data_IF_502787752565
#
_entry.id   IF_502787752565
#
_cell.length_a   1.000
_cell.length_b   1.000
_cell.length_c   1.000
_cell.angle_alpha   90.00
_cell.angle_beta   90.00
_cell.angle_gamma   90.00
#
_symmetry.space_group_name_H-M   'P 1'
#
loop_
_entity.id
_entity.type
_entity.pdbx_description
1 polymer ?
#
# COMPACT_ATOMS: atom_id res chain seq x y z
N UNK A 1 21.65 -6.12 8.71
CA UNK A 1 21.04 -4.63 8.43
C UNK A 1 20.46 -4.84 9.84
N UNK A 2 19.82 -3.37 10.80
CA UNK A 2 19.23 -3.06 11.41
C UNK A 2 17.82 -3.34 10.74
N UNK A 3 16.99 -4.02 11.21
CA UNK A 3 14.99 -4.16 10.62
C UNK A 3 14.80 -2.54 10.43
N UNK A 4 14.94 -1.70 11.27
CA UNK A 4 13.95 -0.40 10.43
C UNK A 4 14.80 0.08 8.93
N UNK A 5 16.12 0.29 8.91
CA UNK A 5 16.86 0.25 7.71
C UNK A 5 15.92 -0.52 6.87
N UNK A 6 16.03 -1.75 6.66
CA UNK A 6 15.02 -2.47 5.98
C UNK A 6 13.55 -2.39 5.59
N UNK A 7 12.92 -1.65 6.80
CA UNK A 7 11.61 -1.10 6.86
C UNK A 7 11.55 0.42 5.47
N UNK A 8 12.48 0.73 5.90
CA UNK A 8 12.56 2.07 4.70
C UNK A 8 12.75 1.71 3.68
N UNK A 9 14.09 0.61 2.71
CA UNK A 9 14.04 0.10 1.71
C UNK A 9 12.43 -0.30 1.11
N UNK A 10 12.04 -1.22 1.74
CA UNK A 10 10.97 -1.76 1.34
C UNK A 10 10.10 -0.74 1.11
N UNK A 11 9.55 0.30 1.88
CA UNK A 11 8.57 1.53 1.68
C UNK A 11 9.14 2.02 0.40
N UNK A 12 10.34 2.47 0.11
CA UNK A 12 10.68 2.98 -1.18
C UNK A 12 10.46 2.29 -2.23
N UNK A 13 10.41 0.78 -1.95
CA UNK A 13 10.44 -0.41 -3.68
C UNK A 13 8.76 -0.05 -3.43
N UNK A 14 8.13 0.14 -2.51
CA UNK A 14 6.80 0.34 -2.99
C UNK A 14 5.86 1.40 -3.64
N UNK A 15 6.50 2.73 -2.90
CA UNK A 15 6.40 3.41 -3.83
C UNK A 15 6.75 3.85 -4.80
N UNK A 16 8.31 2.99 -5.35
CA UNK A 16 8.00 3.22 -7.15
C UNK A 16 7.67 1.97 -7.45
N UNK A 17 6.99 1.15 -7.34
CA UNK A 17 5.68 0.04 -7.64
C UNK A 17 4.20 0.49 -8.41
N UNK A 18 4.38 1.30 -7.14
CA UNK A 18 2.70 1.94 -6.79
C UNK A 18 2.85 3.22 -8.25
N UNK A 19 3.95 3.73 -8.18
CA UNK A 19 3.98 5.16 -9.40
C UNK A 19 4.31 4.87 -10.36
N UNK A 20 5.09 3.70 -10.39
CA UNK A 20 5.42 2.94 -12.09
C UNK A 20 4.32 2.23 -12.30
N UNK A 21 2.85 1.61 -12.06
CA UNK A 21 2.05 1.07 -12.88
C UNK A 21 1.21 2.09 -13.31
N UNK A 22 1.33 2.60 -14.68
CA UNK A 22 0.31 3.00 -15.15
C UNK A 22 -1.27 3.35 -15.07
N UNK A 23 -1.64 2.11 -14.56
CA UNK A 23 -3.10 1.89 -14.22
C UNK A 23 -3.79 2.82 -12.93
N UNK A 24 -2.54 2.20 -12.03
CA UNK A 24 -2.86 2.84 -11.00
C UNK A 24 -3.20 4.81 -11.09
N UNK A 25 -1.66 4.84 -11.89
CA UNK A 25 -1.75 6.75 -11.82
C UNK A 25 -2.89 7.04 -12.70
N UNK A 26 -3.67 6.47 -13.45
CA UNK A 26 -4.39 6.61 -14.26
C UNK A 26 -5.83 7.05 -13.29
N UNK A 27 -6.22 5.70 -12.43
CA UNK A 27 -6.95 6.02 -11.72
C UNK A 27 -7.39 6.71 -10.28
N UNK A 28 -5.95 7.12 -9.97
CA UNK A 28 -5.61 8.16 -9.03
C UNK A 28 -6.49 9.69 -9.77
N UNK A 29 -6.37 9.60 -10.80
CA UNK A 29 -6.90 10.58 -11.90
C UNK A 29 -6.87 12.26 -11.30
N UNK A 30 -5.05 12.10 -10.80
CA UNK A 30 -5.19 13.32 -10.46
C UNK A 30 -4.52 14.15 -11.72
N UNK A 31 -5.33 15.03 -12.28
CA UNK A 31 -4.86 15.72 -13.40
C UNK A 31 -3.66 16.72 -13.25
N UNK A 32 -3.78 17.35 -12.53
CA UNK A 32 -2.94 18.47 -12.10
C UNK A 32 -1.19 17.89 -12.00
N UNK A 33 -1.40 16.57 -12.04
CA UNK A 33 0.15 16.11 -11.68
C UNK A 33 0.49 15.56 -13.09
N UNK A 34 1.73 15.76 -14.10
CA UNK A 34 1.96 14.89 -15.34
C UNK A 34 3.24 13.85 -14.87
N UNK A 35 3.99 14.01 -13.61
CA UNK A 35 4.98 13.36 -13.27
C UNK A 35 4.59 12.19 -12.32
N UNK A 36 4.42 11.00 -12.45
CA UNK A 36 3.68 10.15 -11.21
C UNK A 36 5.07 10.20 -10.21
N UNK A 37 5.83 10.20 -10.17
CA UNK A 37 7.34 11.10 -8.74
C UNK A 37 6.51 11.96 -8.24
N UNK A 38 5.85 13.40 -8.15
CA UNK A 38 4.71 14.10 -7.77
C UNK A 38 3.63 13.85 -7.37
N UNK A 39 3.25 12.37 -7.19
CA UNK A 39 2.53 11.37 -6.27
C UNK A 39 3.00 11.29 -5.16
N UNK A 40 3.79 11.15 -5.04
CA UNK A 40 4.54 10.89 -3.66
C UNK A 40 4.45 11.92 -2.61
N UNK A 41 4.00 11.83 -1.53
CA UNK A 41 3.42 12.70 -0.53
C UNK A 41 2.42 13.49 -1.21
N UNK A 42 1.83 13.29 -2.35
CA UNK A 42 0.40 14.33 -2.56
C UNK A 42 -0.47 12.96 -2.67
N UNK A 43 -0.51 11.53 -3.07
CA UNK A 43 -1.80 10.68 -3.12
C UNK A 43 -1.07 9.77 -2.60
N UNK A 44 -0.01 8.94 -2.45
CA UNK A 44 0.80 8.01 -1.97
C UNK A 44 1.75 8.32 -1.22
N UNK A 45 1.37 8.07 0.32
CA UNK A 45 2.06 7.65 1.40
C UNK A 45 2.36 6.77 2.02
N UNK A 46 3.62 7.03 2.73
CA UNK A 46 4.46 5.79 3.27
C UNK A 46 3.67 5.71 4.60
N UNK A 47 2.94 6.05 5.08
CA UNK A 47 2.33 5.85 6.38
C UNK A 47 0.69 5.72 6.18
N UNK A 48 -0.18 5.31 7.18
CA UNK A 48 -1.03 5.89 7.34
C UNK A 48 -1.53 7.38 7.02
N UNK A 49 -2.40 8.09 6.28
CA UNK A 49 -3.06 9.25 6.48
C UNK A 49 -4.58 9.23 6.36
N UNK A 50 -4.95 9.73 7.52
CA UNK A 50 -6.21 9.84 7.38
C UNK A 50 -6.37 11.48 7.10
N UNK A 51 -7.24 11.61 6.04
CA UNK A 51 -7.47 12.62 4.93
C UNK A 51 -8.57 13.76 6.81
N UNK A 52 -7.31 14.95 6.45
CA UNK A 52 -7.74 15.73 7.92
C UNK A 52 -8.98 16.74 7.68
N UNK A 53 -9.29 16.82 6.41
CA UNK A 53 -10.47 17.93 6.33
C UNK A 53 -11.39 17.15 4.94
N UNK A 54 -12.74 17.39 5.23
CA UNK A 54 -13.39 16.14 4.54
C UNK A 54 -14.04 16.29 3.30
N UNK A 55 -13.72 17.82 3.10
CA UNK A 55 -13.62 18.63 1.67
C UNK A 55 -12.36 17.59 0.94
N UNK A 56 -11.19 17.13 1.31
CA UNK A 56 -10.19 16.91 0.59
C UNK A 56 -10.75 14.93 -0.44
N UNK A 57 -11.22 15.80 -1.45
CA UNK A 57 -11.61 14.81 -2.36
C UNK A 57 -10.34 14.69 -3.56
N UNK A 58 -9.64 13.71 -2.60
CA UNK A 58 -8.46 12.95 -3.41
C UNK A 58 -9.06 11.43 -3.26
N UNK A 59 -7.77 10.85 -4.25
CA UNK A 59 -7.55 9.29 -4.03
C UNK A 59 -6.15 8.80 -3.35
N UNK A 60 -6.45 8.29 -2.43
CA UNK A 60 -4.73 8.48 -1.60
C UNK A 60 -4.39 6.38 -1.61
N UNK A 61 -3.42 6.30 -1.53
CA UNK A 61 -2.64 5.10 -1.59
C UNK A 61 -1.72 5.34 -0.13
N UNK A 62 -2.29 4.67 0.71
CA UNK A 62 -1.57 4.85 1.98
C UNK A 62 -0.72 3.38 2.02
N UNK A 63 0.40 3.29 2.77
CA UNK A 63 0.93 2.02 2.94
C UNK A 63 1.77 1.99 4.51
N UNK A 64 1.94 0.83 4.98
CA UNK A 64 2.56 0.29 6.26
C UNK A 64 3.84 -0.93 6.10
N UNK A 65 4.55 -0.99 7.16
CA UNK A 65 5.33 -2.47 6.75
C UNK A 65 5.38 -2.66 8.26
N UNK A 66 5.00 -3.66 8.74
CA UNK A 66 5.47 -4.35 9.84
C UNK A 66 6.40 -5.34 9.83
N UNK A 67 6.80 -5.58 11.09
CA UNK A 67 7.52 -7.01 11.70
C UNK A 67 7.35 -6.89 12.79
N UNK A 68 5.62 -7.91 13.46
CA UNK A 68 5.47 -7.63 14.36
C UNK A 68 5.64 -8.90 15.09
N UNK A 69 6.21 -9.93 14.98
CA UNK A 69 7.59 -10.60 16.18
C UNK A 69 8.78 -10.01 16.36
N UNK A 70 8.99 -10.09 17.23
CA UNK A 70 10.23 -10.02 18.17
C UNK A 70 10.71 -11.38 18.83
N UNK A 71 9.54 -12.37 19.05
CA UNK A 71 9.72 -13.51 19.63
C UNK A 71 11.02 -14.13 19.45
N UNK A 72 11.56 -14.73 20.64
CA UNK A 72 12.52 -15.25 20.82
C UNK A 72 13.03 -16.54 20.18
N UNK A 73 11.63 -17.35 19.43
CA UNK A 73 11.54 -18.92 19.30
C UNK A 73 11.50 -19.29 18.08
N UNK A 74 11.36 -18.30 17.48
CA UNK A 74 11.80 -18.69 15.75
C UNK A 74 13.32 -17.99 15.66
N UNK A 75 14.35 -18.87 15.38
CA UNK A 75 15.48 -18.29 15.47
C UNK A 75 16.09 -18.27 13.77
N UNK A 76 15.00 -18.05 12.72
CA UNK A 76 15.78 -18.22 11.28
C UNK A 76 14.88 -16.83 10.26
N UNK A 77 13.57 -16.59 10.85
CA UNK A 77 12.73 -15.98 10.10
C UNK A 77 11.67 -15.14 11.40
N UNK A 78 11.47 -13.95 10.47
CA UNK A 78 10.16 -13.16 10.80
C UNK A 78 9.39 -12.90 9.44
N UNK A 79 8.09 -12.88 10.50
CA UNK A 79 7.33 -12.83 9.46
C UNK A 79 7.23 -10.68 9.28
N UNK A 80 7.10 -10.54 7.87
CA UNK A 80 7.10 -9.01 7.25
C UNK A 80 5.66 -9.03 6.99
N UNK A 81 5.01 -8.15 7.18
CA UNK A 81 3.55 -7.94 6.81
C UNK A 81 3.55 -6.42 6.15
N UNK A 82 2.97 -6.15 5.31
CA UNK A 82 2.68 -5.13 3.78
C UNK A 82 0.92 -4.74 4.17
N UNK A 83 0.49 -3.63 4.45
CA UNK A 83 -0.40 -3.43 4.65
C UNK A 83 -1.13 -2.31 3.75
N UNK A 84 -1.86 -2.25 2.67
CA UNK A 84 -1.85 -1.06 1.99
C UNK A 84 -3.46 -1.15 1.69
N UNK A 85 -3.63 0.60 1.70
CA UNK A 85 -4.82 1.38 1.94
C UNK A 85 -5.17 1.99 1.00
N UNK A 86 -5.73 1.79 0.15
CA UNK A 86 -6.52 2.21 -1.09
C UNK A 86 -7.67 3.28 -0.36
N UNK A 87 -7.48 4.23 -0.41
CA UNK A 87 -8.56 5.21 0.25
C UNK A 87 -9.18 6.21 -0.99
N UNK A 88 -10.61 6.45 -1.07
CA UNK A 88 -10.91 7.73 -1.80
C UNK A 88 -12.09 8.16 -1.17
N UNK A 89 -12.25 9.85 -1.53
CA UNK A 89 -13.34 10.20 -0.78
C UNK A 89 -14.49 9.43 -2.13
N UNK A 90 -15.63 9.61 -1.10
CA UNK A 90 -16.88 8.93 -1.45
C UNK A 90 -17.33 9.55 -3.14
N UNK A 91 -17.46 11.48 -3.30
CA UNK A 91 -17.35 12.21 -4.31
C UNK A 91 -16.50 11.70 -5.59
N UNK A 92 -15.31 10.60 -5.63
CA UNK A 92 -14.51 10.16 -6.12
C UNK A 92 -15.06 8.45 -6.46
N UNK A 93 -15.61 8.16 -5.92
CA UNK A 93 -15.54 6.42 -5.57
C UNK A 93 -15.97 5.88 -7.03
N UNK A 94 -16.90 6.57 -8.18
CA UNK A 94 -17.59 6.12 -9.24
C UNK A 94 -16.59 6.36 -10.30
N UNK A 95 -16.59 5.75 -11.13
CA UNK A 95 -15.35 5.53 -12.45
C UNK A 95 -16.24 5.03 -13.64
N UNK A 96 -16.21 5.35 -14.79
CA UNK A 96 -16.80 5.22 -16.26
C UNK A 96 -16.83 4.14 -16.43
N UNK A 97 -15.69 3.41 -16.29
CA UNK A 97 -15.44 1.74 -16.27
C UNK A 97 -16.09 0.63 -15.64
N UNK A 98 -16.46 1.58 -14.75
CA UNK A 98 -17.56 0.25 -13.64
C UNK A 98 -16.92 -0.21 -12.36
N UNK A 99 -17.56 -0.24 -11.47
CA UNK A 99 -16.71 -0.93 -10.01
C UNK A 99 -16.39 0.17 -9.41
N UNK A 100 -15.77 0.39 -7.88
CA UNK A 100 -15.81 1.46 -7.35
C UNK A 100 -14.38 2.00 -7.54
N UNK A 101 -13.74 2.30 -7.28
CA UNK A 101 -12.40 3.57 -7.88
C UNK A 101 -11.54 2.62 -6.62
N UNK A 102 -11.63 2.34 -5.59
CA UNK A 102 -10.90 1.72 -4.65
C UNK A 102 -10.79 0.44 -4.99
N UNK A 103 -11.88 -0.20 -5.45
CA UNK A 103 -11.33 -1.70 -5.44
C UNK A 103 -10.94 -1.75 -7.38
N UNK A 104 -10.86 -1.11 -8.18
CA UNK A 104 -10.58 -0.71 -9.42
C UNK A 104 -8.41 -1.03 -8.69
N UNK A 105 -8.10 0.01 -7.94
CA UNK A 105 -6.84 0.37 -7.47
C UNK A 105 -6.71 -0.96 -6.89
N UNK A 106 -7.70 -1.46 -5.86
CA UNK A 106 -7.24 -2.43 -4.78
C UNK A 106 -6.92 -3.38 -5.94
N UNK A 107 -7.34 -3.69 -7.27
CA UNK A 107 -6.79 -5.32 -7.79
C UNK A 107 -5.55 -5.23 -8.47
N UNK A 108 -5.50 -3.67 -9.09
CA UNK A 108 -3.84 -3.30 -9.58
C UNK A 108 -2.60 -3.74 -8.48
N UNK A 109 -3.01 -2.99 -7.16
CA UNK A 109 -2.35 -3.67 -5.95
C UNK A 109 -1.92 -4.91 -5.89
N UNK A 110 -3.26 -5.78 -6.12
CA UNK A 110 -3.38 -7.30 -5.66
C UNK A 110 -2.61 -7.88 -6.95
N UNK A 111 -2.71 -7.64 -8.12
CA UNK A 111 -2.16 -8.24 -9.11
C UNK A 111 -0.26 -7.92 -9.35
N UNK A 112 0.08 -6.35 -9.17
CA UNK A 112 1.05 -6.41 -8.90
C UNK A 112 2.47 -6.88 -7.24
N UNK A 113 1.24 -6.88 -6.36
CA UNK A 113 1.64 -7.32 -4.71
C UNK A 113 2.31 -9.37 -5.06
N UNK A 114 0.73 -9.92 -5.59
CA UNK A 114 0.94 -11.07 -5.15
C UNK A 114 2.42 -11.64 -6.08
N UNK A 115 2.55 -12.75 -5.74
CA UNK A 115 4.05 -13.30 -6.19
C UNK A 115 5.13 -12.18 -6.39
N UNK A 116 4.90 -11.64 -5.81
CA UNK A 116 6.71 -10.05 -6.07
C UNK A 116 7.67 -10.55 -4.96
N UNK A 117 8.34 -10.94 -5.38
CA UNK A 117 10.01 -11.68 -4.62
C UNK A 117 11.00 -10.83 -4.10
N UNK A 118 10.49 -9.18 -4.14
CA UNK A 118 11.45 -8.29 -3.93
C UNK A 118 11.83 -7.70 -2.45
N UNK A 119 10.84 -8.21 -1.45
CA UNK A 119 10.82 -7.70 -0.07
C UNK A 119 11.72 -8.64 1.02
N UNK A 120 11.09 -10.11 0.62
CA UNK A 120 10.77 -11.46 1.50
C UNK A 120 11.51 -12.41 0.24
N UNK A 121 11.76 -13.31 1.42
CA UNK A 121 12.50 -15.01 1.10
C UNK A 121 11.78 -15.85 0.34
N UNK A 122 10.48 -15.62 0.79
CA UNK A 122 9.12 -15.95 -0.25
C UNK A 122 8.30 -15.35 -0.86
N UNK A 123 7.50 -15.25 -2.23
CA UNK A 123 6.98 -14.32 -2.89
C UNK A 123 5.64 -13.64 -1.77
N UNK A 124 5.59 -12.68 -2.16
CA UNK A 124 4.31 -12.28 -1.18
C UNK A 124 2.73 -12.71 -1.52
N UNK A 125 2.19 -13.12 0.15
CA UNK A 125 0.82 -14.04 -0.36
C UNK A 125 -0.14 -12.96 0.18
N UNK A 126 -1.43 -12.76 -0.52
CA UNK A 126 -2.10 -11.83 0.01
C UNK A 126 -2.82 -12.50 0.81
N UNK A 127 -3.25 -12.21 2.23
CA UNK A 127 -4.11 -12.70 3.54
C UNK A 127 -5.06 -12.04 3.59
N UNK A 128 -4.97 -10.61 3.62
CA UNK A 128 -6.59 -9.58 3.82
C UNK A 128 -6.88 -9.05 2.59
N UNK A 129 -8.17 -9.35 2.51
CA UNK A 129 -8.81 -8.09 1.41
C UNK A 129 -10.46 -7.34 1.66
N UNK A 130 -10.39 -6.20 2.44
CA UNK A 130 -11.48 -5.80 2.59
C UNK A 130 -11.51 -4.31 3.05
N UNK A 131 -12.94 -4.26 2.38
CA UNK A 131 -13.28 -2.69 2.78
C UNK A 131 -13.63 -2.38 4.30
N UNK A 132 -13.51 -1.10 4.19
CA UNK A 132 -13.55 -0.26 5.44
C UNK A 132 -14.12 1.13 5.37
N UNK A 133 -14.88 2.18 6.54
CA UNK A 133 -14.70 3.15 6.27
C UNK A 133 -13.80 3.74 6.88
N UNK A 134 -13.11 5.01 6.18
CA UNK A 134 -12.63 5.72 6.76
C UNK A 134 -12.76 7.41 6.93
N UNK A 135 -13.50 7.47 8.53
CA UNK A 135 -14.39 9.01 8.82
C UNK A 135 -15.19 8.86 8.14
N UNK A 136 -16.09 10.16 7.93
CA UNK A 136 -17.41 10.09 6.90
C UNK A 136 -17.79 9.68 5.79
N UNK A 137 -16.67 10.70 5.23
CA UNK A 137 -16.95 11.00 3.70
C UNK A 137 -15.67 10.33 2.74
N UNK A 138 -15.43 9.62 3.45
CA UNK A 138 -13.39 8.64 3.25
C UNK A 138 -14.12 7.01 2.73
N UNK A 139 -13.68 6.21 2.27
CA UNK A 139 -14.11 4.99 1.85
C UNK A 139 -12.63 4.12 1.73
N UNK A 140 -12.00 2.81 1.74
CA UNK A 140 -11.13 2.32 1.93
C UNK A 140 -11.33 0.87 1.62
N UNK A 141 -10.18 0.11 0.65
CA UNK A 141 -9.80 -1.21 0.10
C UNK A 141 -8.78 -1.52 1.59
N UNK A 142 -8.33 -2.06 2.41
CA UNK A 142 -7.28 -2.31 3.07
C UNK A 142 -6.92 -3.70 2.45
N UNK A 143 -5.68 -4.27 2.24
CA UNK A 143 -5.34 -5.48 1.36
C UNK A 143 -3.89 -5.96 2.30
N UNK A 144 -3.73 -6.75 2.50
CA UNK A 144 -2.62 -6.89 3.53
C UNK A 144 -2.06 -8.43 2.71
N UNK A 145 -0.34 -8.35 2.81
CA UNK A 145 0.18 -9.33 2.68
C UNK A 145 1.04 -9.34 3.01
N UNK A 146 1.37 -10.62 3.36
CA UNK A 146 2.47 -11.74 4.23
C UNK A 146 3.54 -12.13 3.14
N UNK A 147 5.21 -11.91 4.16
CA UNK A 147 6.33 -13.03 3.50
C UNK A 147 7.00 -13.66 4.74
N UNK A 148 8.07 -13.99 4.83
CA UNK A 148 9.07 -14.14 5.76
C UNK A 148 10.05 -13.53 5.27
N UNK A 149 11.10 -13.19 6.41
CA UNK A 149 12.57 -12.33 6.32
C UNK A 149 13.13 -12.59 7.30
N UNK A 150 14.71 -12.97 6.57
CA UNK A 150 16.05 -13.78 7.30
C UNK A 150 15.73 -12.66 9.02
N UNK A 151 16.17 -13.39 9.79
CA UNK A 151 16.72 -12.56 11.05
C UNK A 151 17.45 -11.94 10.95
N UNK A 152 18.67 -12.49 10.70
CA UNK A 152 20.24 -11.93 10.21
C UNK A 152 19.59 -10.29 8.91
N UNK A 153 18.52 -10.76 8.56
CA UNK A 153 18.68 -9.07 8.31
C UNK A 153 17.91 -8.16 8.61
N UNK A 154 17.90 -8.23 10.13
CA UNK A 154 16.81 -7.29 10.98
C UNK A 154 18.00 -7.00 12.01
N UNK A 155 18.98 -7.73 12.19
CA UNK A 155 20.20 -7.32 13.30
C UNK A 155 20.97 -5.73 12.31
#
# INVERSE_FOLDING_TARGET
MASSRKIIGIKRTLASLIINNERIVELIDQKDITNPEKLIHNNVYEFIRVPEVPEEQKVYICYEVDIPEISSFNTLFKKLIISVYVISHQGRMVTDEGGCRTDLIAAEVDDMLTGYKGVGVKPLELISNVAKAVGDKHRARVLRFETDIPIKDCQ
#
